data_IF_765046113981
#
_entry.id   IF_765046113981
#
_cell.length_a   1.000
_cell.length_b   1.000
_cell.length_c   1.000
_cell.angle_alpha   90.00
_cell.angle_beta   90.00
_cell.angle_gamma   90.00
#
_symmetry.space_group_name_H-M   'P 1'
#
loop_
_entity.id
_entity.type
_entity.pdbx_description
1 polymer ?
#
# COMPACT_ATOMS: atom_id res chain seq x y z
N UNK A 1 -7.05 9.43 26.38
CA UNK A 1 -7.71 9.18 25.37
C UNK A 1 -6.55 9.39 24.19
N UNK A 2 -6.51 7.92 23.85
CA UNK A 2 -5.31 7.33 22.97
C UNK A 2 -6.16 7.39 21.56
N UNK A 3 -5.75 7.25 20.28
CA UNK A 3 -5.37 6.89 18.88
C UNK A 3 -4.66 6.20 18.39
N UNK A 4 -5.03 5.74 17.21
CA UNK A 4 -4.42 4.77 16.32
C UNK A 4 -4.64 4.99 15.31
N UNK A 5 -4.18 6.21 14.43
CA UNK A 5 -4.47 6.27 12.92
C UNK A 5 -3.97 6.03 11.37
N UNK A 6 -2.83 4.67 12.04
CA UNK A 6 -2.39 3.88 11.11
C UNK A 6 -2.10 2.31 10.81
N UNK A 7 -3.80 1.69 10.38
CA UNK A 7 -3.67 0.21 11.37
C UNK A 7 -3.97 -0.31 9.56
N UNK A 8 -3.52 -1.59 9.46
CA UNK A 8 -3.50 -2.67 8.38
C UNK A 8 -3.57 -3.75 8.66
N UNK A 9 -4.99 -4.02 8.33
CA UNK A 9 -5.29 -5.58 8.05
C UNK A 9 -4.91 -6.79 7.45
N UNK A 10 -5.10 -8.06 7.25
CA UNK A 10 -4.37 -9.24 6.08
C UNK A 10 -4.89 -8.52 4.87
N UNK A 11 -5.99 -7.37 4.37
CA UNK A 11 -6.65 -6.99 3.19
C UNK A 11 -5.26 -6.47 2.67
N UNK A 12 -4.12 -6.13 3.38
CA UNK A 12 -3.22 -5.51 3.00
C UNK A 12 -1.88 -6.13 3.20
N UNK A 13 -1.29 -5.82 4.18
CA UNK A 13 -0.12 -6.32 4.60
C UNK A 13 -0.02 -6.45 6.01
N UNK A 14 -0.93 -6.24 6.93
CA UNK A 14 -1.78 -6.50 8.08
C UNK A 14 -1.47 -8.42 8.61
N UNK A 15 -1.56 -8.67 9.90
CA UNK A 15 -1.79 -9.75 10.37
C UNK A 15 -3.03 -10.40 10.63
N UNK A 16 -3.85 -9.27 11.06
CA UNK A 16 -5.39 -9.10 11.70
C UNK A 16 -6.33 -8.77 10.54
N UNK A 17 -7.22 -9.41 10.98
CA UNK A 17 -8.53 -9.06 10.30
C UNK A 17 -9.13 -7.71 10.83
N UNK A 18 -10.23 -7.08 9.92
CA UNK A 18 -10.26 -5.36 10.01
C UNK A 18 -11.34 -5.56 11.58
N UNK A 19 -11.81 -6.91 11.75
CA UNK A 19 -12.98 -6.93 12.66
C UNK A 19 -11.50 -7.35 13.92
N UNK A 20 -11.24 -7.84 14.06
CA UNK A 20 -9.74 -8.42 14.66
C UNK A 20 -9.37 -7.05 15.71
N UNK A 21 -8.80 -6.03 14.76
CA UNK A 21 -8.08 -5.08 14.73
C UNK A 21 -9.36 -4.56 15.36
N UNK A 22 -10.25 -4.16 15.70
CA UNK A 22 -11.24 -3.09 16.35
C UNK A 22 -11.23 -3.73 17.63
N UNK A 23 -11.23 -5.29 17.87
CA UNK A 23 -11.34 -6.07 18.77
C UNK A 23 -10.15 -5.47 19.81
N UNK A 24 -9.04 -5.66 19.10
CA UNK A 24 -8.22 -5.70 19.68
C UNK A 24 -7.51 -3.88 20.09
N UNK A 25 -8.20 -2.83 19.31
CA UNK A 25 -8.05 -1.35 19.68
C UNK A 25 -8.63 -1.15 21.32
N UNK A 26 -10.23 -2.13 20.81
CA UNK A 26 -11.56 -2.21 22.74
C UNK A 26 -10.55 -2.76 23.57
N UNK A 27 -9.47 -3.44 23.48
CA UNK A 27 -8.87 -4.64 24.45
C UNK A 27 -7.84 -3.24 25.22
N UNK A 28 -7.32 -2.67 24.20
CA UNK A 28 -6.22 -1.43 24.56
C UNK A 28 -6.59 -0.55 24.73
N UNK A 29 -8.07 -0.26 25.07
CA UNK A 29 -8.62 0.87 25.07
C UNK A 29 -8.27 2.50 24.46
N UNK A 30 -8.41 2.36 23.36
CA UNK A 30 -8.83 3.18 22.32
C UNK A 30 -9.46 3.97 22.16
N UNK A 31 -9.56 5.41 21.94
CA UNK A 31 -10.84 6.20 21.62
C UNK A 31 -11.53 5.91 20.09
N UNK A 32 -10.33 6.31 19.63
CA UNK A 32 -10.45 6.19 18.13
C UNK A 32 -9.56 5.45 17.42
N UNK A 33 -9.85 4.83 16.14
CA UNK A 33 -8.90 3.94 15.05
C UNK A 33 -9.16 4.38 13.58
N UNK A 34 -7.94 4.24 12.73
CA UNK A 34 -8.48 4.15 11.42
C UNK A 34 -8.01 3.18 11.05
N UNK A 35 -8.64 2.84 9.82
CA UNK A 35 -8.25 1.58 8.95
C UNK A 35 -7.22 2.05 7.81
N UNK A 36 -6.25 1.99 7.51
CA UNK A 36 -5.58 2.75 6.49
C UNK A 36 -4.58 1.45 5.38
N UNK A 37 -5.67 0.42 5.08
CA UNK A 37 -5.15 -0.50 4.41
C UNK A 37 -4.40 -0.18 3.11
N UNK A 38 -3.21 -0.81 2.38
CA UNK A 38 -2.48 -0.24 1.04
C UNK A 38 -3.37 -0.19 0.12
N UNK A 39 -3.43 0.83 -0.65
CA UNK A 39 -4.24 1.48 -1.68
C UNK A 39 -5.49 0.57 -1.51
N UNK A 40 -5.76 0.61 -0.61
CA UNK A 40 -6.70 -0.61 -0.39
C UNK A 40 -8.37 0.10 0.21
N UNK A 41 -9.66 -0.38 -0.04
CA UNK A 41 -10.85 0.31 0.82
C UNK A 41 -11.19 -1.43 1.39
N UNK A 42 -11.55 -1.95 0.99
CA UNK A 42 -11.88 -3.38 1.07
C UNK A 42 -12.52 -3.75 2.75
N UNK A 43 -11.46 -3.63 3.30
CA UNK A 43 -11.68 -3.96 4.83
C UNK A 43 -12.44 -2.92 5.95
N UNK A 44 -12.91 -1.58 4.88
CA UNK A 44 -13.72 -0.68 5.64
C UNK A 44 -14.91 -1.08 6.54
N UNK A 45 -15.93 -1.63 5.19
CA UNK A 45 -16.85 -1.98 5.96
C UNK A 45 -17.08 -2.83 6.57
N UNK A 46 -15.89 -4.12 7.14
CA UNK A 46 -16.00 -4.53 8.16
C UNK A 46 -15.70 -4.40 9.49
N UNK A 47 -14.44 -3.46 9.62
CA UNK A 47 -13.84 -2.88 10.88
C UNK A 47 -14.78 -1.82 10.99
N UNK A 48 -15.50 -0.75 10.44
CA UNK A 48 -16.90 -0.12 10.63
C UNK A 48 -18.07 -0.75 11.17
N UNK A 49 -18.58 -1.90 10.78
CA UNK A 49 -19.68 -2.83 11.53
C UNK A 49 -19.15 -3.29 12.64
N UNK A 50 -17.80 -3.88 12.86
CA UNK A 50 -17.27 -3.97 14.04
C UNK A 50 -17.11 -2.86 15.55
N UNK A 51 -16.58 -1.91 14.75
CA UNK A 51 -16.46 -0.29 15.80
C UNK A 51 -17.55 0.19 16.37
N UNK A 52 -19.17 -0.07 15.41
CA UNK A 52 -19.62 0.45 15.58
C UNK A 52 -20.44 -0.92 16.90
N UNK A 53 -20.45 -2.08 17.09
CA UNK A 53 -20.90 -2.82 17.81
C UNK A 53 -20.22 -2.42 19.36
N UNK A 54 -18.95 -1.99 19.42
CA UNK A 54 -18.47 -1.90 20.32
C UNK A 54 -18.38 -0.31 20.78
N UNK A 55 -19.09 0.29 20.26
CA UNK A 55 -18.69 2.06 20.32
C UNK A 55 -17.31 2.60 19.92
N UNK A 56 -16.78 1.85 19.36
CA UNK A 56 -15.35 2.59 19.10
C UNK A 56 -15.69 3.83 17.78
N UNK A 57 -14.71 4.61 17.92
CA UNK A 57 -14.75 5.75 16.84
C UNK A 57 -14.12 5.21 15.84
N UNK A 58 -14.63 5.35 14.73
CA UNK A 58 -13.73 4.61 13.53
C UNK A 58 -13.71 5.66 12.11
N UNK A 59 -12.42 6.01 12.29
CA UNK A 59 -12.15 6.38 10.69
C UNK A 59 -11.63 5.52 9.34
N UNK A 60 -12.79 5.70 8.64
CA UNK A 60 -12.14 4.99 7.16
C UNK A 60 -10.98 5.72 6.74
N UNK A 61 -9.94 4.70 6.11
CA UNK A 61 -8.84 5.63 5.43
C UNK A 61 -8.27 4.40 4.18
N UNK A 62 -7.03 5.12 3.84
CA UNK A 62 -6.52 4.43 3.39
C UNK A 62 -4.78 4.40 3.04
N UNK A 63 -3.51 3.69 3.20
CA UNK A 63 -2.16 4.45 2.86
C UNK A 63 -2.32 4.21 1.32
N UNK A 64 -2.14 5.39 0.43
CA UNK A 64 -1.55 5.08 -0.88
C UNK A 64 -0.37 5.45 -1.03
N UNK A 65 0.29 4.11 -1.59
CA UNK A 65 1.55 3.93 -2.47
C UNK A 65 1.61 4.69 -3.40
N UNK A 66 2.49 6.46 -3.24
CA UNK A 66 2.07 6.88 -4.43
C UNK A 66 4.20 7.15 -4.85
N UNK A 67 4.12 8.18 -5.59
CA UNK A 67 5.49 8.39 -6.43
C UNK A 67 5.99 10.03 -6.63
N UNK A 68 7.37 10.44 -5.40
CA UNK A 68 7.14 11.67 -5.28
C UNK A 68 8.29 11.82 -5.48
N UNK A 69 9.15 13.30 -6.59
CA UNK A 69 10.61 13.50 -6.93
C UNK A 69 11.26 11.99 -6.95
N UNK A 70 10.91 10.73 -7.84
CA UNK A 70 11.61 10.10 -8.07
C UNK A 70 11.42 9.14 -7.22
N UNK A 71 11.30 8.69 -6.06
CA UNK A 71 11.19 8.01 -4.66
C UNK A 71 9.56 7.90 -4.50
N UNK A 72 10.02 6.84 -3.73
CA UNK A 72 8.40 6.18 -3.20
C UNK A 72 7.87 6.90 -1.67
N UNK A 73 6.82 7.52 -1.66
CA UNK A 73 6.31 8.23 -0.37
C UNK A 73 5.32 7.83 0.05
N UNK A 74 4.67 7.32 1.01
CA UNK A 74 3.24 6.81 1.45
C UNK A 74 2.07 8.41 2.00
N UNK A 75 1.09 8.22 1.42
CA UNK A 75 -0.29 9.46 2.22
C UNK A 75 -1.43 8.69 2.33
N UNK A 76 -1.52 8.51 4.06
CA UNK A 76 -2.50 8.41 4.68
C UNK A 76 -3.80 9.37 4.10
N UNK A 77 -4.98 8.71 4.09
CA UNK A 77 -6.09 9.62 3.33
C UNK A 77 -7.32 8.80 4.04
N UNK A 78 -7.68 10.15 4.96
CA UNK A 78 -8.85 9.50 6.15
C UNK A 78 -10.09 10.31 5.60
N UNK A 79 -11.18 9.69 5.86
CA UNK A 79 -12.39 9.88 5.39
C UNK A 79 -12.72 9.75 4.24
N UNK A 80 -12.49 8.66 3.78
CA UNK A 80 -12.23 8.28 2.57
C UNK A 80 -13.18 6.87 2.71
N UNK A 81 -14.81 7.24 2.30
CA UNK A 81 -15.55 5.91 2.02
C UNK A 81 -15.20 5.01 0.75
N UNK A 82 -15.65 3.24 0.66
CA UNK A 82 -15.75 2.55 -0.28
C UNK A 82 -16.90 2.85 -1.17
N UNK A 83 -16.71 3.13 -2.42
CA UNK A 83 -17.80 3.46 -3.27
C UNK A 83 -17.12 4.12 -4.69
N UNK A 84 -17.77 4.90 -5.68
CA UNK A 84 -17.31 5.37 -6.72
C UNK A 84 -16.93 6.36 -6.44
N UNK A 85 -15.83 6.86 -7.27
CA UNK A 85 -15.33 8.34 -6.78
C UNK A 85 -14.13 8.93 -7.37
N UNK A 86 -13.53 9.85 -7.20
CA UNK A 86 -12.54 9.85 -7.86
C UNK A 86 -10.94 9.47 -7.96
N UNK A 87 -10.91 9.44 -6.40
CA UNK A 87 -10.10 8.79 -6.30
C UNK A 87 -10.06 7.18 -6.31
N UNK A 88 -11.24 6.73 -5.65
CA UNK A 88 -11.42 4.92 -5.82
C UNK A 88 -11.39 4.87 -7.17
N UNK A 89 -11.62 5.22 -8.22
CA UNK A 89 -12.15 5.06 -9.74
C UNK A 89 -10.32 5.10 -9.83
N UNK A 90 -9.86 5.95 -9.50
CA UNK A 90 -8.41 5.64 -9.54
C UNK A 90 -7.18 4.69 -8.77
N UNK A 91 -7.74 4.30 -7.76
CA UNK A 91 -7.29 3.20 -7.10
C UNK A 91 -7.62 1.85 -8.18
N UNK A 92 -8.80 1.89 -8.39
CA UNK A 92 -8.97 0.43 -9.37
C UNK A 92 -8.28 -0.29 -10.59
N UNK A 93 -7.66 1.57 -11.20
CA UNK A 93 -6.71 1.43 -12.08
C UNK A 93 -5.55 1.05 -11.78
N UNK A 94 -5.08 1.85 -10.86
CA UNK A 94 -3.59 1.29 -10.40
C UNK A 94 -3.80 -0.18 -9.39
N UNK A 95 -4.39 -0.68 -9.06
CA UNK A 95 -4.93 -2.25 -8.83
C UNK A 95 -4.33 -3.17 -9.97
N UNK A 96 -5.66 -2.86 -11.05
CA UNK A 96 -5.56 -3.49 -12.42
C UNK A 96 -3.57 -3.53 -12.88
N UNK A 97 -3.33 -2.06 -13.03
CA UNK A 97 -1.88 -1.81 -13.16
C UNK A 97 -1.07 -2.89 -12.67
N UNK A 98 -1.03 -3.15 -11.37
CA UNK A 98 -0.50 -4.36 -10.31
C UNK A 98 -0.38 -5.42 -11.16
N UNK A 99 -1.76 -5.68 -11.27
CA UNK A 99 -1.99 -6.98 -11.71
C UNK A 99 -1.51 -7.59 -13.26
N UNK A 100 -1.59 -6.54 -13.74
CA UNK A 100 -1.07 -6.76 -15.50
C UNK A 100 0.63 -6.32 -15.26
N UNK A 101 1.57 -5.81 -14.00
CA UNK A 101 2.72 -5.64 -14.34
C UNK A 101 3.13 -6.91 -13.61
N UNK A 102 2.17 -7.73 -12.80
CA UNK A 102 2.71 -8.74 -12.18
C UNK A 102 2.96 -9.87 -13.33
N UNK A 103 2.04 -10.23 -14.06
CA UNK A 103 2.00 -11.00 -15.35
C UNK A 103 3.12 -10.49 -16.17
N UNK A 104 3.81 -9.17 -16.33
CA UNK A 104 4.67 -9.21 -16.95
C UNK A 104 6.45 -9.06 -16.29
N UNK A 105 6.00 -8.89 -15.24
CA UNK A 105 7.42 -9.78 -14.14
C UNK A 105 8.13 -11.20 -14.73
N UNK A 106 6.58 -12.28 -14.78
CA UNK A 106 6.79 -13.52 -14.93
C UNK A 106 7.64 -13.78 -16.10
N UNK A 107 6.79 -13.08 -17.05
CA UNK A 107 6.76 -13.28 -18.58
C UNK A 107 8.38 -12.53 -18.68
N UNK A 108 9.00 -11.84 -17.71
CA UNK A 108 10.00 -10.99 -18.58
C UNK A 108 10.77 -12.18 -17.87
N UNK A 109 10.90 -13.04 -16.24
CA UNK A 109 11.87 -13.61 -16.04
C UNK A 109 11.36 -15.43 -16.56
N UNK A 110 10.76 -15.74 -17.04
CA UNK A 110 10.46 -16.84 -17.86
C UNK A 110 11.50 -16.95 -19.11
N UNK A 111 11.65 -15.49 -19.73
CA UNK A 111 12.39 -15.17 -20.92
C UNK A 111 14.15 -15.38 -21.20
N UNK A 112 14.05 -15.11 -19.57
CA UNK A 112 15.84 -15.63 -18.77
C UNK A 112 15.73 -17.20 -18.50
N UNK A 113 14.77 -18.11 -18.71
CA UNK A 113 14.79 -19.67 -18.36
C UNK A 113 14.28 -19.90 -16.79
N UNK A 114 13.83 -19.08 -16.47
CA UNK A 114 13.59 -19.14 -15.17
C UNK A 114 12.14 -19.61 -14.68
N UNK A 115 11.89 -20.83 -14.82
CA UNK A 115 10.48 -21.00 -14.28
C UNK A 115 9.35 -21.33 -13.14
N UNK A 116 8.64 -19.76 -13.33
CA UNK A 116 8.07 -19.09 -12.41
C UNK A 116 6.79 -18.85 -12.70
N UNK A 117 5.80 -19.29 -11.75
CA UNK A 117 4.25 -19.25 -12.27
C UNK A 117 3.49 -17.91 -11.43
N UNK A 118 2.60 -17.78 -12.19
CA UNK A 118 1.51 -16.67 -11.17
C UNK A 118 1.21 -17.76 -9.59
N UNK A 119 0.72 -18.52 -9.73
CA UNK A 119 -0.01 -19.51 -8.83
C UNK A 119 1.41 -19.48 -7.30
N UNK A 120 2.48 -19.56 -8.13
CA UNK A 120 3.38 -19.84 -6.95
C UNK A 120 3.52 -18.40 -6.29
N UNK A 121 3.75 -17.62 -6.94
CA UNK A 121 3.81 -15.49 -6.33
C UNK A 121 2.56 -15.95 -5.83
N UNK A 122 1.53 -16.10 -6.28
CA UNK A 122 -0.19 -16.07 -5.21
C UNK A 122 -0.06 -16.27 -3.94
N UNK A 123 0.74 -17.61 -4.08
CA UNK A 123 0.85 -18.69 -2.61
C UNK A 123 1.82 -18.30 -1.81
N UNK A 124 2.35 -17.54 -2.24
CA UNK A 124 3.04 -16.87 -1.26
C UNK A 124 2.85 -15.57 -0.36
N UNK A 125 2.36 -14.51 -1.37
CA UNK A 125 1.44 -13.34 -1.17
C UNK A 125 0.14 -13.97 -0.33
N UNK A 126 -0.72 -14.82 -0.23
CA UNK A 126 -1.40 -15.31 0.55
C UNK A 126 -2.79 -14.37 0.09
N UNK A 127 -3.25 -13.70 1.16
CA UNK A 127 -4.34 -12.78 0.83
C UNK A 127 -4.31 -11.07 0.41
N UNK A 128 -2.90 -10.76 1.09
CA UNK A 128 -2.50 -10.06 0.50
C UNK A 128 -1.70 -9.12 -0.49
N UNK A 129 -1.17 -8.63 -0.88
CA UNK A 129 -1.05 -7.67 -1.82
C UNK A 129 0.14 -8.02 -2.91
N UNK A 130 -0.12 -8.93 -3.86
CA UNK A 130 1.33 -9.45 -4.44
C UNK A 130 2.44 -8.39 -4.89
N UNK A 131 3.31 -8.45 -4.29
CA UNK A 131 4.57 -7.48 -4.69
C UNK A 131 5.72 -8.01 -4.94
N UNK A 132 6.96 -7.05 -5.08
CA UNK A 132 8.21 -8.18 -5.88
C UNK A 132 8.91 -8.59 -5.21
N UNK A 133 8.54 -8.51 -3.41
CA UNK A 133 9.32 -9.45 -2.07
C UNK A 133 8.67 -10.64 -2.59
N UNK A 134 7.33 -11.75 -2.66
CA UNK A 134 7.34 -12.47 -3.57
C UNK A 134 7.96 -13.09 -4.62
N UNK A 135 7.98 -12.26 -5.74
CA UNK A 135 8.51 -13.25 -6.82
C UNK A 135 10.34 -13.14 -6.24
N UNK A 136 10.93 -12.55 -5.26
CA UNK A 136 12.06 -12.66 -4.81
C UNK A 136 12.15 -13.80 -4.24
N UNK A 137 11.49 -14.59 -3.33
CA UNK A 137 11.21 -15.57 -2.50
C UNK A 137 10.94 -16.36 -3.02
N UNK A 138 9.74 -16.61 -4.45
CA UNK A 138 10.27 -17.56 -5.32
C UNK A 138 11.36 -18.04 -5.47
N UNK A 139 12.15 -17.06 -6.08
CA UNK A 139 13.76 -17.22 -7.07
C UNK A 139 14.43 -17.83 -5.80
N UNK A 140 14.52 -17.34 -4.47
CA UNK A 140 14.97 -18.37 -3.01
C UNK A 140 14.61 -20.12 -3.00
N UNK A 141 13.16 -19.75 -3.44
CA UNK A 141 12.83 -21.47 -2.91
C UNK A 141 13.59 -21.89 -4.32
N UNK A 142 13.19 -22.29 -5.25
CA UNK A 142 13.85 -22.54 -6.65
C UNK A 142 15.28 -22.28 -6.36
N UNK A 143 15.76 -21.91 -5.89
CA UNK A 143 17.50 -21.84 -5.86
C UNK A 143 17.99 -20.91 -7.01
N UNK A 144 17.32 -20.05 -7.22
CA UNK A 144 18.29 -19.19 -8.38
C UNK A 144 18.83 -18.32 -7.69
N UNK A 145 18.93 -17.89 -6.89
CA UNK A 145 19.66 -17.01 -5.70
C UNK A 145 19.61 -17.30 -4.59
N UNK A 146 20.39 -16.95 -3.71
CA UNK A 146 20.42 -17.61 -2.23
C UNK A 146 20.04 -16.36 -1.08
N UNK A 147 19.42 -15.26 -1.48
CA UNK A 147 19.30 -14.24 -0.74
C UNK A 147 17.89 -13.33 -1.67
N UNK A 148 17.74 -12.39 -0.32
CA UNK A 148 16.61 -11.55 -1.44
C UNK A 148 16.95 -9.94 -1.41
N UNK A 149 18.35 -10.12 -1.18
CA UNK A 149 19.32 -8.84 -1.47
C UNK A 149 19.99 -9.53 -3.21
N UNK A 150 20.23 -10.41 -3.16
CA UNK A 150 20.96 -10.91 -4.45
C UNK A 150 19.38 -11.22 -5.34
N UNK A 151 18.30 -11.30 -4.76
CA UNK A 151 17.17 -11.48 -5.62
C UNK A 151 17.03 -10.02 -6.62
N UNK A 152 16.68 -8.96 -5.76
CA UNK A 152 16.91 -7.76 -6.36
C UNK A 152 18.15 -7.12 -7.08
N UNK A 153 19.26 -7.39 -6.76
CA UNK A 153 20.04 -7.30 -7.19
C UNK A 153 20.38 -7.88 -8.39
N UNK A 154 19.99 -8.78 -8.82
CA UNK A 154 20.41 -9.60 -10.21
C UNK A 154 19.28 -9.43 -10.80
N UNK A 155 17.57 -9.88 -10.46
CA UNK A 155 16.53 -9.90 -11.06
C UNK A 155 15.53 -8.41 -11.04
N UNK A 156 15.45 -8.09 -9.81
CA UNK A 156 13.96 -7.33 -9.52
C UNK A 156 14.40 -5.72 -9.16
N UNK A 157 15.54 -5.20 -9.23
CA UNK A 157 16.01 -3.89 -9.09
C UNK A 157 15.61 -2.96 -10.31
N UNK A 158 15.76 -1.65 -10.38
CA UNK A 158 15.50 -1.20 -11.37
C UNK A 158 16.62 -1.48 -12.33
N UNK A 159 16.10 -1.20 -13.81
CA UNK A 159 17.19 -1.88 -15.12
C UNK A 159 17.60 -3.08 -15.12
N UNK A 160 17.39 -3.96 -13.97
CA UNK A 160 17.22 -5.96 -13.93
C UNK A 160 16.40 -6.56 -14.77
N UNK A 161 16.38 -7.89 -15.43
CA UNK A 161 15.56 -8.31 -16.09
C UNK A 161 14.11 -8.77 -15.76
N UNK A 162 14.06 -8.74 -14.57
CA UNK A 162 12.41 -8.69 -14.35
C UNK A 162 11.75 -7.84 -13.54
N UNK A 163 12.72 -6.41 -13.86
CA UNK A 163 12.34 -5.10 -13.44
C UNK A 163 11.21 -4.69 -14.85
N UNK A 164 9.74 -4.50 -14.32
CA UNK A 164 8.74 -3.78 -15.12
C UNK A 164 8.35 -2.67 -13.93
N UNK A 165 8.44 -1.33 -14.16
CA UNK A 165 7.90 -0.27 -13.49
C UNK A 165 6.52 -0.61 -13.16
N UNK A 166 6.12 0.04 -12.20
CA UNK A 166 4.82 0.05 -11.43
C UNK A 166 4.21 1.55 -12.07
N UNK A 167 3.56 1.90 -13.01
CA UNK A 167 2.62 2.81 -12.53
C UNK A 167 2.33 3.69 -11.27
N UNK A 168 2.75 4.25 -10.68
CA UNK A 168 2.27 4.70 -9.51
C UNK A 168 1.37 6.35 -9.45
N UNK A 169 0.10 6.50 -8.60
CA UNK A 169 -0.15 7.87 -9.01
C UNK A 169 0.62 8.44 -8.24
N UNK A 170 1.09 9.20 -8.79
CA UNK A 170 1.76 11.10 -8.42
C UNK A 170 0.93 11.38 -6.87
N UNK A 171 2.23 11.88 -6.59
CA UNK A 171 1.98 12.70 -4.76
C UNK A 171 0.86 13.79 -5.19
N UNK A 172 1.34 14.89 -6.14
CA UNK A 172 0.43 15.73 -6.68
C UNK A 172 -1.14 15.25 -6.26
N UNK A 173 -1.04 14.18 -7.89
CA UNK A 173 -2.54 13.87 -8.49
C UNK A 173 -2.96 13.20 -7.01
N UNK A 174 -2.49 12.84 -6.02
CA UNK A 174 -3.37 11.61 -5.26
C UNK A 174 -3.78 12.75 -4.34
N UNK A 175 -2.93 14.05 -3.94
CA UNK A 175 -3.94 14.76 -3.04
C UNK A 175 -4.86 15.65 -3.63
N UNK A 176 -5.01 15.62 -4.60
CA UNK A 176 -5.92 16.71 -5.30
C UNK A 176 -7.05 15.42 -5.52
N UNK A 177 -6.79 14.63 -5.99
CA UNK A 177 -8.27 13.38 -5.80
C UNK A 177 -8.64 12.72 -4.54
N UNK A 178 -8.14 13.18 -3.46
CA UNK A 178 -8.62 12.79 -2.10
C UNK A 178 -9.16 13.72 -1.92
N UNK A 179 -8.69 15.67 -2.01
CA UNK A 179 -9.93 16.66 -1.45
C UNK A 179 -10.63 16.28 -2.43
N UNK A 180 -10.98 16.18 -3.85
CA UNK A 180 -12.22 15.76 -4.47
C UNK A 180 -12.75 14.81 -4.13
N UNK A 181 -12.23 13.82 -3.58
CA UNK A 181 -13.60 12.83 -2.97
C UNK A 181 -13.60 13.20 -1.77
N UNK A 182 -13.97 14.13 -0.64
CA UNK A 182 -13.72 15.05 0.19
C UNK A 182 -13.08 14.14 1.28
N UNK A 183 -11.59 13.88 1.24
CA UNK A 183 -10.84 13.05 2.17
C UNK A 183 -9.90 13.98 2.79
N UNK A 184 -9.22 13.65 3.62
CA UNK A 184 -7.94 14.35 4.18
C UNK A 184 -7.00 13.89 4.09
N UNK A 185 -5.80 13.85 2.88
CA UNK A 185 -4.65 13.49 2.66
C UNK A 185 -3.40 13.76 3.88
N UNK A 186 -2.81 13.20 4.34
CA UNK A 186 -1.52 13.22 5.33
C UNK A 186 -0.46 12.73 4.86
N UNK A 187 0.69 13.04 4.82
CA UNK A 187 2.29 12.24 4.77
C UNK A 187 2.52 11.37 5.36
N UNK A 188 2.13 10.08 5.53
CA UNK A 188 2.76 8.93 6.43
C UNK A 188 4.31 9.10 6.53
N UNK A 189 4.53 8.77 8.22
CA UNK A 189 5.63 8.17 8.62
C UNK A 189 7.15 8.89 7.84
N UNK A 190 6.98 10.68 7.61
CA UNK A 190 7.76 11.17 7.10
C UNK A 190 9.16 11.04 7.06
N UNK A 191 9.83 10.37 8.60
CA UNK A 191 11.05 10.27 8.56
C UNK A 191 11.43 8.91 8.02
N UNK A 192 10.81 8.35 6.54
CA UNK A 192 11.51 7.25 5.86
C UNK A 192 11.61 8.04 4.64
N UNK A 193 11.19 9.17 4.08
CA UNK A 193 11.81 10.33 2.94
C UNK A 193 13.32 10.46 3.31
N UNK A 194 14.05 10.28 4.26
CA UNK A 194 15.20 10.60 4.52
C UNK A 194 15.85 11.83 4.27
N UNK A 195 14.45 12.87 4.30
CA UNK A 195 15.14 14.50 4.37
C UNK A 195 15.33 14.90 6.29
N UNK A 196 15.78 16.28 6.03
CA UNK A 196 16.36 16.89 6.72
C UNK A 196 15.12 17.90 6.86
N UNK A 197 15.07 18.51 8.30
CA UNK A 197 13.69 19.26 8.81
C UNK A 197 13.42 20.11 7.85
N UNK A 198 14.54 21.06 6.96
CA UNK A 198 14.08 22.49 6.00
C UNK A 198 13.88 21.79 4.86
N UNK A 199 14.23 20.70 4.20
CA UNK A 199 13.41 20.32 3.23
C UNK A 199 12.23 19.33 3.14
N UNK A 200 11.57 18.73 4.25
CA UNK A 200 10.86 18.27 4.58
C UNK A 200 9.76 19.52 4.47
N UNK A 201 9.80 20.97 5.26
CA UNK A 201 9.02 21.67 4.94
C UNK A 201 9.08 22.42 3.90
N UNK A 202 10.09 22.23 3.20
CA UNK A 202 9.98 22.70 1.77
C UNK A 202 9.30 21.69 0.83
N UNK A 203 9.17 20.90 1.07
CA UNK A 203 8.47 19.46 -0.03
C UNK A 203 7.17 19.47 0.83
N UNK A 204 6.72 19.79 2.37
CA UNK A 204 5.50 20.09 3.04
C UNK A 204 4.64 21.04 2.38
N UNK A 205 5.07 21.79 2.15
CA UNK A 205 4.72 23.46 1.46
C UNK A 205 4.30 23.42 0.56
N UNK A 206 5.43 22.50 -0.83
CA UNK A 206 5.00 22.41 -2.02
C UNK A 206 3.77 21.50 -2.42
N UNK A 207 3.79 20.21 -1.66
CA UNK A 207 2.47 18.99 -1.75
C UNK A 207 1.20 19.66 -1.08
N UNK A 208 1.14 20.74 -0.43
CA UNK A 208 0.13 21.60 0.26
C UNK A 208 -0.65 22.65 -0.86
N UNK A 209 0.09 22.77 -1.99
CA UNK A 209 -0.48 23.53 -3.08
C UNK A 209 -1.37 22.53 -3.94
N UNK A 210 -1.50 21.34 -3.81
CA UNK A 210 -2.59 20.19 -4.71
C UNK A 210 -3.72 20.78 -4.03
N UNK A 211 -4.83 21.14 -4.92
CA UNK A 211 -5.99 20.79 -5.25
C UNK A 211 -6.68 21.94 -3.63
#
# INVERSE_FOLDING_TARGET
>A
MSVDLHLHSYISDGSESPAGIVELAVAAGLSAIALTDHDILDGVPEARAAAKTHGLEFIPGTELSVGWNGTAMHLLVYFLEPGPGPLQDRLVAVREGRATRNVRIITALQTHGIDISFDEVATIAGEGSMGRPHFARVLIDKGVVDSMTEAFDTWLAVGRPGYVSRDRLDAFEAIDLARQSGAVPVIAHPHTLGLGAEEYADAFRDLSTAG
#
